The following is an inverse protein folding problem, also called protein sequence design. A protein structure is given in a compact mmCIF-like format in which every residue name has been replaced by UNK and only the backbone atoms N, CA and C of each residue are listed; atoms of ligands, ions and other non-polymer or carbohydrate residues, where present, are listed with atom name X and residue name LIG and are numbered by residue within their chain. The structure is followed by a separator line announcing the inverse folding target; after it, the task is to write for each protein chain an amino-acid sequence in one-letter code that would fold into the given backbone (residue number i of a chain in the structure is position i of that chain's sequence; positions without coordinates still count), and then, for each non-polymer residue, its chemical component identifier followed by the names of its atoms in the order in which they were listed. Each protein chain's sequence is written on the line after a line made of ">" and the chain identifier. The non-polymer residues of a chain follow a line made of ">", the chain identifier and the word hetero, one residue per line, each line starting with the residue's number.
data_IF_709394018097
#
_entry.id   IF_709394018097
#
_cell.length_a   1.000
_cell.length_b   1.000
_cell.length_c   1.000
_cell.angle_alpha   90.00
_cell.angle_beta   90.00
_cell.angle_gamma   90.00
#
_symmetry.space_group_name_H-M   'P 1'
#
loop_
_entity.id
_entity.type
_entity.pdbx_description
1 polymer ?
#
# COMPACT_ATOMS: atom_id res chain seq x y z
N UNK A 1 26.96 -7.47 11.02
CA UNK A 1 26.79 -6.94 10.82
C UNK A 1 26.20 -5.78 10.39
N UNK A 2 25.89 -6.13 9.81
CA UNK A 2 25.29 -5.37 9.92
C UNK A 2 24.64 -5.09 8.97
N UNK A 3 24.51 -5.31 9.62
CA UNK A 3 23.08 -5.72 8.43
C UNK A 3 22.78 -4.71 7.86
N UNK A 4 22.59 -4.70 6.35
CA UNK A 4 21.92 -3.47 5.48
C UNK A 4 20.64 -4.48 5.41
N UNK A 5 19.55 -3.83 6.03
CA UNK A 5 18.18 -4.33 5.24
C UNK A 5 17.51 -3.76 4.38
N UNK A 6 18.31 -4.56 3.05
CA UNK A 6 17.76 -3.65 1.82
C UNK A 6 16.37 -4.22 1.65
N UNK A 7 16.29 -3.36 0.54
CA UNK A 7 14.65 -3.76 0.39
C UNK A 7 14.51 -4.77 -0.49
N UNK A 8 13.49 -5.45 -0.28
CA UNK A 8 13.49 -6.58 -1.33
C UNK A 8 11.56 -7.07 -1.48
N UNK A 9 11.11 -7.48 -2.61
CA UNK A 9 10.12 -7.66 -2.55
C UNK A 9 9.38 -9.21 -3.11
N UNK A 10 8.55 -9.70 -3.11
CA UNK A 10 7.56 -11.11 -3.49
C UNK A 10 6.60 -10.79 -4.45
N UNK A 11 6.26 -11.13 -5.26
CA UNK A 11 5.20 -10.90 -5.82
C UNK A 11 4.51 -12.69 -5.94
N UNK A 12 3.53 -12.62 -5.59
CA UNK A 12 3.07 -14.29 -5.88
C UNK A 12 1.16 -13.42 -6.08
N UNK A 13 0.84 -14.03 -7.35
CA UNK A 13 -0.17 -13.92 -8.20
C UNK A 13 -0.72 -15.73 -8.33
N UNK A 14 -2.40 -15.62 -8.56
CA UNK A 14 -3.25 -16.70 -8.37
C UNK A 14 -3.93 -17.10 -9.71
N UNK A 15 -4.14 -15.09 -10.23
CA UNK A 15 -5.20 -14.61 -11.43
C UNK A 15 -6.17 -14.31 -10.62
N UNK A 16 -6.37 -14.33 -9.16
CA UNK A 16 -7.68 -13.13 -8.39
C UNK A 16 -6.90 -12.37 -7.60
N UNK A 17 -5.71 -12.74 -7.39
CA UNK A 17 -4.75 -12.10 -6.21
C UNK A 17 -4.01 -11.72 -6.54
N UNK A 18 -3.36 -10.08 -6.08
CA UNK A 18 -1.85 -10.48 -6.49
C UNK A 18 -1.70 -9.84 -5.14
N UNK A 19 -0.30 -10.36 -4.25
CA UNK A 19 0.23 -10.43 -2.76
C UNK A 19 1.40 -9.86 -2.96
N UNK A 20 1.93 -8.95 -2.38
CA UNK A 20 3.18 -8.30 -2.60
C UNK A 20 3.96 -8.17 -1.72
N UNK A 21 4.82 -9.31 -1.23
CA UNK A 21 5.36 -8.85 0.20
C UNK A 21 6.57 -8.10 0.15
N UNK A 22 6.74 -6.79 0.94
CA UNK A 22 8.29 -6.21 1.19
C UNK A 22 8.52 -6.55 2.81
N UNK A 23 9.95 -6.44 2.00
CA UNK A 23 11.02 -6.62 3.17
C UNK A 23 12.11 -6.01 3.47
N UNK A 24 12.38 -5.11 4.45
CA UNK A 24 13.59 -4.32 4.91
C UNK A 24 13.47 -3.01 4.58
N UNK A 25 13.93 -2.22 3.92
CA UNK A 25 13.91 -0.76 4.56
C UNK A 25 13.22 0.04 3.10
N UNK A 26 12.28 0.49 3.41
CA UNK A 26 11.87 0.83 1.81
C UNK A 26 11.58 2.57 2.26
N UNK A 27 12.94 3.45 1.67
CA UNK A 27 13.54 4.73 1.86
C UNK A 27 13.41 4.92 -0.11
N UNK A 28 13.99 6.14 -0.39
CA UNK A 28 13.99 6.88 -0.78
C UNK A 28 14.53 6.13 -2.37
N UNK A 29 15.94 5.14 -1.55
CA UNK A 29 16.51 4.36 -2.92
C UNK A 29 15.72 2.86 -3.16
N UNK A 30 14.91 2.71 -3.00
CA UNK A 30 14.09 1.43 -3.08
C UNK A 30 12.66 1.86 -3.99
N UNK A 31 12.16 3.10 -3.71
CA UNK A 31 11.66 4.41 -4.21
C UNK A 31 10.73 3.05 -6.13
N UNK A 32 11.70 3.33 -6.75
CA UNK A 32 11.84 2.80 -8.20
C UNK A 32 11.73 1.62 -7.95
N UNK A 33 11.98 0.61 -7.44
CA UNK A 33 11.69 -0.91 -7.39
C UNK A 33 10.24 -1.20 -7.22
N UNK A 34 9.92 -0.22 -6.09
CA UNK A 34 8.56 -0.64 -5.56
C UNK A 34 7.45 -0.25 -6.82
N UNK A 35 7.68 1.49 -7.04
CA UNK A 35 6.53 2.00 -7.73
C UNK A 35 6.57 0.87 -9.16
N UNK A 36 7.86 -0.18 -9.89
CA UNK A 36 7.84 -0.63 -10.87
C UNK A 36 6.57 -2.06 -10.49
N UNK A 37 7.05 -2.83 -9.62
CA UNK A 37 6.08 -3.92 -9.15
C UNK A 37 4.80 -3.31 -8.88
N UNK A 38 4.37 -2.42 -8.44
CA UNK A 38 3.17 -1.50 -8.54
C UNK A 38 2.83 -1.04 -9.85
N UNK A 39 3.37 -0.95 -10.54
CA UNK A 39 2.70 -0.36 -11.59
C UNK A 39 1.99 -1.56 -12.62
N UNK A 40 2.75 -2.97 -12.24
CA UNK A 40 2.45 -4.00 -12.87
C UNK A 40 0.97 -4.72 -12.65
N UNK A 41 0.51 -4.06 -11.21
CA UNK A 41 -0.75 -4.83 -10.39
C UNK A 41 -1.76 -4.24 -10.54
N UNK A 42 -1.70 -2.77 -9.88
CA UNK A 42 -2.17 -1.69 -9.59
C UNK A 42 -3.56 -0.78 -10.44
N UNK A 43 -3.64 -1.37 -11.23
CA UNK A 43 -4.41 -1.53 -12.26
C UNK A 43 -5.60 -2.56 -12.60
N UNK A 44 -4.72 -3.35 -12.45
CA UNK A 44 -5.55 -4.64 -12.41
C UNK A 44 -7.03 -4.84 -11.30
N UNK A 45 -8.13 -3.89 -11.94
CA UNK A 45 -9.37 -3.98 -11.41
C UNK A 45 -9.88 -4.92 -10.83
N UNK A 46 -9.76 -6.10 -11.59
CA UNK A 46 -10.73 -7.61 -11.13
C UNK A 46 -9.97 -8.37 -10.01
N UNK A 47 -9.06 -7.82 -9.68
CA UNK A 47 -8.35 -8.32 -8.79
C UNK A 47 -7.22 -7.80 -7.26
N UNK A 48 -7.86 -8.71 -6.99
CA UNK A 48 -7.08 -7.86 -5.66
C UNK A 48 -6.14 -7.75 -5.32
N UNK A 49 -5.44 -6.66 -4.59
CA UNK A 49 -3.98 -6.26 -4.73
C UNK A 49 -4.17 -6.22 -3.24
N UNK A 50 -3.09 -7.10 -2.29
CA UNK A 50 -2.51 -7.12 -1.20
C UNK A 50 -0.70 -6.86 -1.35
N UNK A 51 -0.61 -5.75 -0.25
CA UNK A 51 0.52 -5.61 0.48
C UNK A 51 0.75 -5.82 1.86
N UNK A 52 2.16 -6.79 1.67
CA UNK A 52 2.04 -7.57 3.17
C UNK A 52 3.10 -7.13 3.60
N UNK A 53 3.19 -7.05 4.80
CA UNK A 53 4.23 -5.89 5.44
C UNK A 53 4.97 -6.32 6.82
N UNK A 54 4.75 -7.78 6.91
CA UNK A 54 5.26 -8.69 7.72
C UNK A 54 6.99 -7.81 8.03
N UNK A 55 7.36 -8.45 6.82
CA UNK A 55 8.97 -8.13 7.29
C UNK A 55 9.38 -6.78 6.87
N UNK A 56 8.47 -5.92 6.43
CA UNK A 56 9.20 -4.39 6.59
C UNK A 56 9.76 -4.02 7.77
N UNK A 57 10.52 -3.64 7.75
CA UNK A 57 11.63 -2.65 9.16
C UNK A 57 11.60 -1.32 9.19
N UNK A 58 11.54 -0.36 7.61
CA UNK A 58 11.75 0.76 7.68
C UNK A 58 10.74 0.90 6.55
N UNK A 59 9.80 2.41 7.02
CA UNK A 59 9.42 3.18 5.74
C UNK A 59 9.83 4.64 5.85
N UNK A 60 9.85 5.57 4.81
CA UNK A 60 10.09 6.78 4.94
C UNK A 60 8.76 7.36 4.26
N UNK A 61 9.04 8.91 4.16
CA UNK A 61 7.87 9.55 3.71
C UNK A 61 7.48 9.18 1.81
N UNK A 62 9.12 8.88 1.44
CA UNK A 62 8.47 8.32 -0.17
C UNK A 62 8.33 7.25 -0.01
N UNK A 63 8.59 6.16 0.54
CA UNK A 63 7.61 4.65 0.90
C UNK A 63 6.35 5.04 1.12
N UNK A 64 5.79 5.70 2.22
CA UNK A 64 4.23 5.79 2.13
C UNK A 64 3.55 6.61 1.23
N UNK A 65 4.55 7.46 0.37
CA UNK A 65 3.76 8.07 -0.39
C UNK A 65 3.22 7.21 -2.11
N UNK A 66 4.24 6.39 -1.94
CA UNK A 66 3.78 5.46 -3.16
C UNK A 66 2.50 4.35 -2.69
N UNK A 67 2.88 3.99 -1.07
CA UNK A 67 1.56 3.70 -0.72
C UNK A 67 0.27 4.13 -0.51
N UNK A 68 0.58 5.50 -0.99
CA UNK A 68 -0.49 5.96 -0.91
C UNK A 68 -1.14 6.73 -2.11
N UNK A 69 -0.31 6.07 -3.15
CA UNK A 69 -0.62 6.43 -4.51
C UNK A 69 -1.59 5.51 -4.68
N UNK A 70 -0.59 4.03 -4.46
CA UNK A 70 -1.72 2.81 -4.65
C UNK A 70 -2.86 2.74 -4.33
N UNK A 71 -3.15 3.63 -3.45
CA UNK A 71 -4.55 3.55 -2.06
C UNK A 71 -5.28 3.79 -3.37
N UNK A 72 -5.18 5.38 -3.62
CA UNK A 72 -6.14 6.46 -4.25
C UNK A 72 -5.85 5.87 -5.50
N UNK A 73 -5.14 5.21 -6.61
CA UNK A 73 -5.54 4.45 -7.50
C UNK A 73 -6.58 3.54 -7.44
N UNK A 74 -6.34 2.31 -6.06
CA UNK A 74 -7.47 1.11 -6.32
C UNK A 74 -8.68 1.81 -5.92
N UNK A 75 -8.63 2.83 -5.01
CA UNK A 75 -9.96 3.83 -4.37
C UNK A 75 -10.97 4.04 -5.48
N UNK A 76 -9.78 4.82 -6.73
CA UNK A 76 -10.83 5.61 -7.90
C UNK A 76 -11.51 4.26 -8.75
N UNK A 77 -10.94 3.65 -8.61
CA UNK A 77 -11.04 2.04 -9.68
C UNK A 77 -12.46 1.56 -8.66
N UNK A 78 -12.56 1.29 -7.51
CA UNK A 78 -12.93 0.42 -6.37
C UNK A 78 -12.66 -0.51 -6.66
N UNK A 79 -11.34 -0.93 -6.80
CA UNK A 79 -10.78 -2.33 -7.07
C UNK A 79 -10.53 -2.85 -5.29
N UNK A 80 -10.47 -3.78 -4.91
CA UNK A 80 -10.40 -4.19 -3.70
C UNK A 80 -8.76 -4.32 -3.44
N UNK A 81 -8.34 -3.46 -2.51
CA UNK A 81 -7.19 -3.60 -1.63
C UNK A 81 -6.88 -3.57 -0.28
N UNK A 82 -5.97 -4.22 -0.05
CA UNK A 82 -5.84 -4.44 1.83
C UNK A 82 -4.32 -4.44 1.73
N UNK A 83 -3.88 -4.04 2.95
CA UNK A 83 -2.63 -4.02 3.44
C UNK A 83 -2.28 -5.36 5.24
N UNK A 84 -1.36 -6.04 4.75
CA UNK A 84 -1.45 -7.41 6.01
C UNK A 84 -0.42 -6.90 6.72
N UNK A 85 -0.83 -7.63 7.76
CA UNK A 85 0.84 -7.37 8.68
C UNK A 85 1.48 -6.18 9.03
N UNK A 86 -0.10 -5.22 9.51
CA UNK A 86 1.31 -3.50 9.43
C UNK A 86 2.27 -3.97 10.85
N UNK A 87 3.62 -3.75 10.40
CA UNK A 87 4.40 -3.27 11.92
C UNK A 87 3.84 -2.52 12.78
N UNK A 88 4.10 -2.60 14.18
CA UNK A 88 3.58 -1.84 15.18
C UNK A 88 4.04 0.05 14.49
N UNK A 89 5.19 -0.22 14.10
CA UNK A 89 6.43 0.66 14.07
C UNK A 89 5.92 1.74 13.05
N UNK A 90 5.40 0.58 11.56
CA UNK A 90 4.62 1.14 10.37
C UNK A 90 3.12 1.87 10.80
N UNK A 91 2.44 1.05 11.48
CA UNK A 91 0.95 1.81 11.91
C UNK A 91 1.19 2.85 12.39
N UNK A 92 2.34 3.52 13.17
CA UNK A 92 2.14 4.32 13.87
C UNK A 92 2.44 5.46 13.08
N UNK A 93 3.22 5.07 11.82
CA UNK A 93 3.65 6.04 11.28
C UNK A 93 2.16 6.54 9.99
N UNK A 94 1.77 5.03 9.88
CA UNK A 94 0.62 5.47 8.88
C UNK A 94 -0.51 6.40 9.97
N UNK A 95 -0.56 5.80 11.27
CA UNK A 95 -1.18 7.10 11.75
C UNK A 95 -1.47 8.51 11.75
N UNK A 96 0.00 8.60 12.30
CA UNK A 96 1.00 10.04 12.00
C UNK A 96 0.31 10.82 10.83
N UNK A 97 0.36 10.28 9.23
CA UNK A 97 0.38 10.37 8.41
C UNK A 97 -1.17 10.73 7.65
N UNK A 98 -1.97 10.13 8.42
CA UNK A 98 -2.86 9.87 7.76
C UNK A 98 -3.42 8.40 6.69
N UNK A 99 -2.62 7.68 6.70
CA UNK A 99 -2.53 6.71 5.74
C UNK A 99 -3.45 6.13 6.29
N UNK A 100 -3.65 5.59 7.61
CA UNK A 100 -4.84 5.02 8.44
C UNK A 100 -6.08 5.59 8.19
N UNK A 101 -6.78 6.15 7.86
CA UNK A 101 -7.54 6.55 7.44
C UNK A 101 -8.31 6.10 6.32
N UNK A 102 -7.53 5.62 5.47
CA UNK A 102 -8.18 5.04 4.20
C UNK A 102 -8.05 3.67 4.38
N UNK A 103 -7.92 3.37 5.70
CA UNK A 103 -8.00 1.59 6.10
C UNK A 103 -9.25 1.32 6.92
N UNK A 104 -9.63 -0.09 7.19
CA UNK A 104 -10.60 -0.17 8.16
C UNK A 104 -9.45 -0.81 8.78
N UNK A 105 -9.75 -1.10 10.70
CA UNK A 105 -9.19 -2.05 11.15
C UNK A 105 -8.09 -3.74 10.90
N UNK A 106 -8.67 -3.64 9.91
CA UNK A 106 -8.08 -5.16 9.47
C UNK A 106 -7.63 -5.16 8.27
N UNK A 107 -6.96 -3.93 7.61
CA UNK A 107 -6.14 -3.62 6.47
C UNK A 107 -6.85 -3.23 5.16
N UNK A 108 -8.49 -3.50 5.22
CA UNK A 108 -9.09 -3.45 3.93
C UNK A 108 -9.22 -1.89 3.67
N UNK A 109 -9.41 -1.62 2.26
CA UNK A 109 -9.74 -0.22 2.03
C UNK A 109 -10.97 0.09 2.19
N UNK A 110 -11.45 1.14 2.46
CA UNK A 110 -12.56 1.58 3.33
C UNK A 110 -13.22 2.22 2.11
N UNK A 111 -14.21 2.16 2.61
CA UNK A 111 -15.62 2.01 0.73
C UNK A 111 -15.17 3.99 0.51
N UNK A 112 -15.33 3.78 -0.91
CA UNK A 112 -15.20 5.37 -1.31
C UNK A 112 -15.65 6.41 -1.69
N UNK A 113 -16.60 6.18 -0.58
CA UNK A 113 -17.64 7.65 -0.08
C UNK A 113 -17.06 9.07 -0.08
N UNK A 114 -15.85 9.14 0.73
CA UNK A 114 -15.51 10.36 0.44
C UNK A 114 -15.07 11.11 -0.69
N UNK A 115 -14.71 10.22 -2.12
CA UNK A 115 -14.55 10.89 -3.01
C UNK A 115 -15.87 11.07 -3.81
N UNK A 116 -16.90 10.10 -3.17
CA UNK A 116 -18.06 10.67 -4.28
C UNK A 116 -19.09 11.61 -4.07
N UNK A 117 -19.08 11.70 -2.43
CA UNK A 117 -19.63 12.30 -1.73
C UNK A 117 -18.49 14.39 -1.90
N UNK A 118 -17.31 14.08 -2.16
CA UNK A 118 -16.99 15.61 -2.79
C UNK A 118 -17.63 15.89 -3.81
N UNK A 119 -17.62 14.81 -5.06
CA UNK A 119 -18.55 15.18 -6.37
C UNK A 119 -19.76 15.81 -5.72
N UNK A 120 -20.22 15.07 -5.05
CA UNK A 120 -21.82 15.78 -4.63
C UNK A 120 -21.24 17.33 -4.17
N UNK A 121 -20.50 17.96 -3.45
CA UNK A 121 -20.50 19.11 -3.24
C UNK A 121 -20.54 19.53 -3.94
N UNK A 122 -19.95 19.45 -5.11
CA UNK A 122 -19.88 20.30 -5.97
C UNK A 122 -20.72 21.14 -6.89
N UNK A 123 -21.94 20.30 -6.78
CA UNK A 123 -23.06 20.73 -7.35
C UNK A 123 -23.88 21.31 -6.29
#
# INVERSE_FOLDING_TARGET
>A
MNAIRKFMFYKQSDGKENRIYLSGELDLSAASSLANVLDSVVRKEEETLILDLKELKYIDSTGIGLIVSAIKVRAAMHASFQIDHIPAKVRRLFDITGVSSYLHNNGSLRENQRITERKEEII
#
